data_IF_555514630284
#
_entry.id   IF_555514630284
#
_cell.length_a   1.000
_cell.length_b   1.000
_cell.length_c   1.000
_cell.angle_alpha   90.00
_cell.angle_beta   90.00
_cell.angle_gamma   90.00
#
_symmetry.space_group_name_H-M   'P 1'
#
loop_
_entity.id
_entity.type
_entity.pdbx_description
1 polymer ?
#
# COMPACT_ATOMS: atom_id res chain seq x y z
N UNK A 1 -27.52 -11.50 -2.76
CA UNK A 1 -27.17 -10.23 -2.38
C UNK A 1 -25.58 -10.71 -1.71
N UNK A 2 -24.27 -9.49 -2.98
CA UNK A 2 -23.40 -9.80 -2.32
C UNK A 2 -23.55 -9.18 -0.64
N UNK A 3 -22.66 -10.44 -0.29
CA UNK A 3 -21.77 -10.07 1.41
C UNK A 3 -20.98 -8.54 1.52
N UNK A 4 -22.22 -7.38 2.20
CA UNK A 4 -21.07 -5.99 2.34
C UNK A 4 -20.04 -6.29 3.79
N UNK A 5 -19.92 -7.70 4.40
CA UNK A 5 -18.92 -7.53 5.30
C UNK A 5 -18.22 -9.40 5.24
N UNK A 6 -16.97 -9.44 5.22
CA UNK A 6 -16.48 -10.34 5.45
C UNK A 6 -16.86 -11.65 6.02
N UNK A 7 -16.69 -12.98 6.27
CA UNK A 7 -17.27 -13.66 6.92
C UNK A 7 -17.14 -13.82 8.65
N UNK A 8 -17.59 -13.98 9.63
CA UNK A 8 -17.61 -13.16 10.95
C UNK A 8 -16.33 -14.22 11.41
N UNK A 9 -16.05 -15.61 10.99
CA UNK A 9 -14.97 -16.79 11.33
C UNK A 9 -13.79 -16.57 10.93
N UNK A 10 -13.89 -15.94 9.64
CA UNK A 10 -12.88 -15.44 8.88
C UNK A 10 -11.66 -14.02 9.19
N UNK A 11 -13.01 -13.37 10.08
CA UNK A 11 -12.43 -12.25 10.78
C UNK A 11 -11.93 -12.05 11.92
N UNK A 12 -12.62 -13.24 12.91
CA UNK A 12 -11.51 -13.62 13.99
C UNK A 12 -10.16 -14.43 13.88
N UNK A 13 -10.28 -14.83 12.94
CA UNK A 13 -8.95 -16.04 12.52
C UNK A 13 -8.19 -15.05 12.24
N UNK A 14 -8.31 -14.05 11.05
CA UNK A 14 -7.58 -12.57 11.03
C UNK A 14 -7.00 -12.13 11.91
N UNK A 15 -8.06 -11.45 12.53
CA UNK A 15 -7.89 -10.41 13.96
C UNK A 15 -6.80 -11.15 14.72
N UNK A 16 -7.11 -12.47 15.37
CA UNK A 16 -6.40 -13.10 16.29
C UNK A 16 -5.18 -13.83 16.11
N UNK A 17 -4.66 -14.02 14.52
CA UNK A 17 -3.66 -14.95 14.36
C UNK A 17 -2.72 -14.21 13.14
N UNK A 18 -3.16 -13.30 12.25
CA UNK A 18 -2.87 -12.83 11.52
C UNK A 18 -2.28 -11.30 11.75
N UNK A 19 -3.22 -10.41 12.24
CA UNK A 19 -2.85 -8.85 12.02
C UNK A 19 -1.78 -8.65 13.88
N UNK A 20 -1.59 -9.27 14.62
CA UNK A 20 -0.84 -9.11 15.56
C UNK A 20 0.44 -9.49 15.17
N UNK A 21 1.09 -10.26 14.00
CA UNK A 21 2.28 -9.93 13.62
C UNK A 21 2.96 -9.13 13.14
N UNK A 22 1.95 -8.17 12.82
CA UNK A 22 2.54 -6.88 12.04
C UNK A 22 3.18 -5.60 13.12
N UNK A 23 2.67 -5.70 14.55
CA UNK A 23 3.73 -5.53 15.73
C UNK A 23 4.67 -5.40 16.21
N UNK A 24 5.50 -6.35 15.15
CA UNK A 24 7.27 -6.79 15.11
C UNK A 24 7.60 -6.23 13.67
N UNK A 25 6.65 -5.66 12.92
CA UNK A 25 7.27 -4.66 11.98
C UNK A 25 7.75 -3.65 12.13
N UNK A 26 8.50 -2.86 10.97
CA UNK A 26 8.58 -1.26 11.53
C UNK A 26 7.65 -0.06 11.22
N UNK A 27 7.49 1.16 11.52
CA UNK A 27 6.60 2.15 11.45
C UNK A 27 5.89 2.07 9.84
N UNK A 28 6.75 2.01 8.87
CA UNK A 28 5.90 1.89 8.21
C UNK A 28 5.04 0.71 7.29
N UNK A 29 4.72 -0.10 8.24
CA UNK A 29 4.36 -1.58 8.12
C UNK A 29 3.68 -2.14 9.40
N UNK A 30 3.33 -1.08 10.19
CA UNK A 30 2.81 -1.45 11.03
C UNK A 30 1.10 -2.02 10.95
N UNK A 31 0.80 -2.35 12.25
CA UNK A 31 -0.85 -2.77 12.41
C UNK A 31 -1.59 -1.58 11.44
N UNK A 32 -1.64 0.03 11.78
CA UNK A 32 -2.17 1.10 11.37
C UNK A 32 -1.73 0.83 10.23
N UNK A 33 -1.10 0.71 9.55
CA UNK A 33 -1.08 0.43 8.06
C UNK A 33 -1.49 -0.84 7.41
N UNK A 34 -1.68 -2.13 8.00
CA UNK A 34 -2.51 -3.02 6.84
C UNK A 34 -4.05 -2.96 7.50
N UNK A 35 -4.70 -2.34 8.54
CA UNK A 35 -5.91 -1.95 8.88
C UNK A 35 -6.20 -0.77 8.13
N UNK A 36 -5.35 -0.22 7.05
CA UNK A 36 -5.64 1.51 7.08
C UNK A 36 -5.88 0.29 4.92
N UNK A 37 -5.04 -0.42 4.84
CA UNK A 37 -4.96 -1.19 3.63
C UNK A 37 -6.10 -2.30 3.27
N UNK A 38 -7.04 -3.14 4.46
CA UNK A 38 -7.83 -3.49 4.68
C UNK A 38 -9.21 -3.10 4.35
N UNK A 39 -9.34 -1.43 5.00
CA UNK A 39 -10.78 -0.67 4.90
C UNK A 39 -10.58 -0.15 3.27
N UNK A 40 -9.50 0.23 3.07
CA UNK A 40 -9.31 0.32 1.21
C UNK A 40 -9.77 -0.55 0.34
N UNK A 41 -9.43 -1.80 0.73
CA UNK A 41 -9.95 -3.01 0.26
C UNK A 41 -11.02 -3.25 0.02
N UNK A 42 -12.13 -3.11 1.25
CA UNK A 42 -13.41 -3.31 1.26
C UNK A 42 -13.90 -1.91 0.73
N UNK A 43 -13.72 -1.07 0.16
CA UNK A 43 -14.35 0.46 -0.50
C UNK A 43 -13.72 0.01 -1.65
N UNK A 44 -13.04 -0.59 -1.96
CA UNK A 44 -12.50 -0.98 -3.64
C UNK A 44 -13.47 -2.05 -3.98
N UNK A 45 -13.62 -3.24 -2.91
CA UNK A 45 -14.41 -4.57 -3.19
C UNK A 45 -15.94 -4.04 -3.90
N UNK A 46 -16.80 -2.85 -3.63
CA UNK A 46 -17.77 -2.50 -3.54
C UNK A 46 -17.98 -2.17 -5.16
N UNK A 47 -17.14 -1.25 -5.61
CA UNK A 47 -17.38 -1.11 -7.33
C UNK A 47 -16.63 -2.17 -8.12
N UNK A 48 -15.51 -3.36 -7.44
CA UNK A 48 -15.51 -4.31 -8.43
C UNK A 48 -16.07 -5.37 -8.50
N UNK A 49 -16.85 -5.38 -7.57
CA UNK A 49 -17.88 -6.38 -7.34
C UNK A 49 -16.85 -7.88 -7.05
N UNK A 50 -15.74 -8.32 -6.68
CA UNK A 50 -14.57 -8.97 -6.10
C UNK A 50 -14.91 -9.29 -5.11
N UNK A 51 -14.74 -11.06 -4.81
CA UNK A 51 -14.90 -11.96 -3.56
C UNK A 51 -14.36 -11.06 -2.41
N UNK A 52 -15.35 -11.18 -1.43
CA UNK A 52 -15.16 -9.65 -0.57
C UNK A 52 -14.39 -10.61 0.48
N UNK A 53 -14.50 -11.99 1.01
CA UNK A 53 -13.62 -12.29 1.59
C UNK A 53 -12.06 -12.58 1.41
N UNK A 54 -11.70 -12.99 -0.10
CA UNK A 54 -10.70 -13.00 -0.60
C UNK A 54 -10.28 -11.65 -0.73
N UNK A 55 -10.55 -10.39 -0.83
CA UNK A 55 -10.00 -9.32 -0.71
C UNK A 55 -9.22 -8.90 0.42
N UNK A 56 -10.35 -9.05 1.59
CA UNK A 56 -10.16 -9.17 2.92
C UNK A 56 -8.64 -9.89 3.71
N UNK A 57 -8.85 -11.53 2.96
CA UNK A 57 -7.39 -11.91 3.48
C UNK A 57 -6.43 -11.82 2.95
N UNK A 58 -6.47 -11.07 1.38
CA UNK A 58 -4.83 -10.93 0.80
C UNK A 58 -4.67 -9.63 1.24
N UNK A 59 -5.61 -8.47 1.23
CA UNK A 59 -5.63 -7.42 2.27
C UNK A 59 -4.35 -7.77 3.53
N UNK A 60 -5.10 -8.46 4.65
CA UNK A 60 -4.47 -8.62 5.48
C UNK A 60 -3.08 -9.52 5.50
N UNK A 61 -2.66 -10.53 4.64
CA UNK A 61 -1.35 -11.08 4.31
C UNK A 61 -0.23 -10.57 3.54
N UNK A 62 -0.88 -9.38 2.80
CA UNK A 62 -0.35 -8.76 1.47
C UNK A 62 1.50 -8.20 2.32
N UNK A 63 1.87 -7.94 3.67
CA UNK A 63 3.15 -7.27 4.20
C UNK A 63 3.55 -7.99 5.05
N UNK A 64 3.10 -9.30 5.22
CA UNK A 64 3.59 -10.85 5.70
C UNK A 64 5.21 -10.64 5.62
N UNK A 65 5.70 -11.07 4.67
CA UNK A 65 6.78 -10.95 3.78
C UNK A 65 7.53 -10.33 4.61
N UNK A 66 7.39 -8.99 5.17
CA UNK A 66 7.97 -8.28 5.88
C UNK A 66 9.32 -8.79 7.20
N UNK A 67 8.66 -9.97 7.74
CA UNK A 67 9.78 -10.65 8.55
C UNK A 67 10.83 -11.04 8.01
N UNK A 68 10.93 -11.08 6.76
CA UNK A 68 12.78 -10.97 6.24
C UNK A 68 13.19 -9.87 5.38
N UNK A 69 13.72 -10.31 4.08
CA UNK A 69 14.75 -8.89 4.00
C UNK A 69 13.16 -8.75 2.96
N UNK A 70 13.27 -7.29 2.76
CA UNK A 70 12.35 -6.34 2.25
C UNK A 70 12.53 -6.34 0.75
N UNK A 71 13.31 -6.55 0.08
CA UNK A 71 13.55 -6.48 -1.27
C UNK A 71 12.45 -7.19 -2.21
N UNK A 72 11.95 -8.69 -1.25
CA UNK A 72 11.56 -9.44 -1.76
C UNK A 72 10.26 -10.26 -0.67
N UNK A 73 9.61 -9.17 0.36
CA UNK A 73 8.97 -9.17 0.94
C UNK A 73 7.76 -9.54 0.23
N UNK A 74 7.29 -9.12 -1.17
CA UNK A 74 5.98 -9.59 -1.74
C UNK A 74 6.20 -10.99 -2.06
N UNK A 75 7.12 -11.09 -2.82
CA UNK A 75 7.30 -12.96 -2.88
C UNK A 75 7.57 -13.44 -1.84
N UNK A 76 7.48 -13.15 -0.39
CA UNK A 76 7.65 -14.07 0.44
C UNK A 76 5.91 -13.91 1.25
N UNK A 77 5.45 -13.01 0.95
CA UNK A 77 4.20 -12.88 1.65
C UNK A 77 3.20 -13.67 0.95
N UNK A 78 3.18 -14.00 -0.49
CA UNK A 78 3.05 -15.10 -1.52
C UNK A 78 2.83 -16.30 -0.87
N UNK A 79 4.23 -17.10 -0.36
CA UNK A 79 4.21 -17.81 -0.32
C UNK A 79 3.63 -18.15 1.70
N UNK A 80 3.89 -17.35 2.05
CA UNK A 80 3.61 -17.56 3.06
C UNK A 80 1.66 -17.72 3.38
N UNK A 81 1.03 -17.11 2.75
CA UNK A 81 -0.48 -16.97 2.57
C UNK A 81 -0.12 -18.29 1.63
N UNK A 82 -0.32 -18.48 0.66
CA UNK A 82 0.11 -20.27 -0.15
C UNK A 82 0.59 -21.48 1.26
N UNK A 83 1.35 -21.25 1.83
CA UNK A 83 1.77 -22.28 3.07
C UNK A 83 0.57 -22.20 4.22
N UNK A 84 0.10 -21.30 4.55
CA UNK A 84 -1.10 -21.43 5.27
C UNK A 84 -2.64 -22.32 5.30
N UNK A 85 -2.09 -23.62 5.49
CA UNK A 85 -3.15 -24.89 5.16
C UNK A 85 -4.68 -24.34 6.05
N UNK A 86 -4.48 -23.23 7.54
CA UNK A 86 -5.80 -22.74 7.68
C UNK A 86 -6.54 -22.06 6.86
N UNK A 87 -6.18 -21.42 5.56
CA UNK A 87 -6.87 -21.15 4.67
C UNK A 87 -7.94 -21.85 3.97
N UNK A 88 -7.45 -23.16 3.73
CA UNK A 88 -8.33 -23.93 3.47
C UNK A 88 -9.86 -24.00 3.72
N UNK A 89 -10.05 -23.57 5.21
CA UNK A 89 -11.66 -23.28 5.49
C UNK A 89 -12.18 -23.06 4.79
N UNK A 90 -11.60 -21.99 4.02
CA UNK A 90 -12.41 -20.55 3.17
C UNK A 90 -12.26 -20.51 1.68
N UNK A 91 -11.23 -21.25 1.27
CA UNK A 91 -10.60 -20.67 -0.15
C UNK A 91 -10.31 -22.35 -0.55
N UNK A 92 -10.76 -22.43 -2.01
CA UNK A 92 -10.37 -23.63 -2.91
C UNK A 92 -8.78 -23.14 -2.94
N UNK A 93 -8.13 -24.26 -3.61
CA UNK A 93 -6.89 -24.63 -4.18
C UNK A 93 -6.41 -23.09 -5.19
N UNK A 94 -7.37 -22.81 -5.89
CA UNK A 94 -7.40 -22.37 -7.00
C UNK A 94 -7.40 -20.26 -6.52
N UNK A 95 -8.57 -20.04 -5.23
CA UNK A 95 -8.79 -18.92 -5.18
C UNK A 95 -7.21 -18.96 -4.09
N UNK A 96 -6.98 -19.74 -3.67
CA UNK A 96 -5.16 -19.66 -2.67
C UNK A 96 -4.11 -19.28 -3.76
N UNK A 97 -4.05 -19.90 -5.17
CA UNK A 97 -3.31 -19.07 -6.20
C UNK A 97 -3.77 -18.03 -6.52
N UNK A 98 -4.81 -17.81 -6.76
CA UNK A 98 -5.16 -16.23 -7.16
C UNK A 98 -4.40 -15.30 -6.03
N UNK A 99 -5.06 -15.48 -4.58
CA UNK A 99 -4.41 -14.37 -3.45
C UNK A 99 -3.44 -14.29 -3.53
N UNK A 100 -2.15 -16.14 -3.64
CA UNK A 100 -1.01 -15.48 -3.69
C UNK A 100 -0.30 -14.82 -4.65
N UNK A 101 -0.81 -14.69 -5.70
CA UNK A 101 -0.59 -13.80 -7.05
C UNK A 101 -1.03 -12.45 -7.25
N UNK A 102 -2.18 -12.01 -5.82
CA UNK A 102 -2.40 -10.68 -5.95
C UNK A 102 -1.32 -9.93 -4.78
N UNK A 103 -1.14 -11.05 -4.00
CA UNK A 103 0.32 -10.16 -2.75
C UNK A 103 1.43 -10.42 -3.61
N UNK A 104 1.86 -11.20 -4.43
CA UNK A 104 3.01 -10.84 -5.53
C UNK A 104 3.09 -9.44 -5.91
N UNK A 105 1.66 -9.74 -6.42
CA UNK A 105 1.77 -8.38 -7.75
C UNK A 105 1.47 -6.70 -6.68
N UNK A 106 1.61 -6.98 -5.65
CA UNK A 106 1.00 -5.76 -4.86
C UNK A 106 1.67 -4.17 -5.39
N UNK A 107 3.06 -4.92 -5.37
CA UNK A 107 4.35 -3.38 -5.08
C UNK A 107 4.35 -2.21 -6.44
N UNK A 108 3.72 -1.08 -5.75
CA UNK A 108 4.18 0.14 -6.70
C UNK A 108 5.37 -0.29 -7.94
N UNK A 109 6.50 -0.36 -7.22
CA UNK A 109 7.54 -0.91 -7.98
C UNK A 109 7.78 -1.59 -8.92
N UNK A 110 6.32 -2.76 -9.57
CA UNK A 110 6.11 -3.86 -10.39
C UNK A 110 5.96 -3.25 -11.71
N UNK A 111 7.32 -3.71 -12.47
CA UNK A 111 7.17 -3.55 -14.28
C UNK A 111 5.59 -4.27 -14.79
N UNK A 112 4.99 -4.44 -14.19
CA UNK A 112 3.75 -5.79 -14.54
C UNK A 112 2.14 -5.05 -13.83
N UNK A 113 1.56 -5.14 -15.08
CA UNK A 113 0.08 -4.81 -14.26
C UNK A 113 0.13 -6.19 -13.44
N UNK A 114 -0.86 -5.97 -12.20
CA UNK A 114 -1.78 -7.18 -11.24
C UNK A 114 -2.09 -8.35 -12.02
N UNK A 115 -1.85 -9.05 -12.20
CA UNK A 115 -2.68 -10.60 -12.88
C UNK A 115 -4.20 -10.87 -12.67
N UNK A 116 -4.85 -10.26 -11.78
CA UNK A 116 -6.36 -10.28 -11.44
C UNK A 116 -6.53 -9.20 -10.71
N UNK A 117 -7.90 -8.96 -10.48
CA UNK A 117 -8.61 -7.82 -9.80
C UNK A 117 -8.40 -7.70 -8.34
N UNK A 118 -8.12 -8.91 -8.02
CA UNK A 118 -7.44 -9.00 -6.43
C UNK A 118 -5.91 -8.06 -6.54
N UNK A 119 -5.01 -8.45 -7.28
CA UNK A 119 -4.15 -7.55 -6.99
C UNK A 119 -4.22 -6.51 -7.67
N UNK A 120 -5.07 -6.18 -8.62
CA UNK A 120 -5.17 -4.26 -8.56
C UNK A 120 -5.97 -4.15 -7.25
N UNK A 121 -6.59 -4.81 -6.71
CA UNK A 121 -7.43 -4.29 -5.50
C UNK A 121 -5.88 -3.85 -4.27
N UNK A 122 -5.56 -5.07 -4.31
CA UNK A 122 -4.53 -4.66 -3.11
C UNK A 122 -3.17 -3.59 -3.36
N UNK A 123 -2.60 -3.86 -3.91
CA UNK A 123 -1.83 -2.79 -5.18
C UNK A 123 -2.69 -1.67 -4.90
N UNK A 124 -3.50 -1.39 -4.77
CA UNK A 124 -4.38 0.28 -5.12
C UNK A 124 -4.50 0.07 -3.45
N UNK A 125 -5.06 -0.66 -2.71
CA UNK A 125 -5.14 0.11 -1.55
C UNK A 125 -3.88 -0.01 -0.59
N UNK A 126 -2.76 -0.52 -0.59
CA UNK A 126 -1.40 -0.08 -0.42
C UNK A 126 -1.36 1.15 -0.58
N UNK A 127 -1.23 1.32 -1.66
CA UNK A 127 -0.91 3.06 -1.88
C UNK A 127 -1.48 4.07 -1.13
N UNK A 128 -0.99 4.54 -0.18
CA UNK A 128 -1.23 5.75 0.91
C UNK A 128 -0.73 7.00 -0.08
N UNK A 129 -1.71 7.57 -1.26
CA UNK A 129 -1.66 8.59 -1.83
C UNK A 129 -2.26 10.06 -1.54
N UNK A 130 -2.24 9.92 0.28
CA UNK A 130 -2.91 11.07 0.57
C UNK A 130 -1.87 12.30 0.07
N UNK A 131 -1.96 13.05 0.16
CA UNK A 131 -1.02 14.51 -0.61
C UNK A 131 -0.15 14.78 0.44
N UNK A 132 -0.88 14.88 2.36
CA UNK A 132 0.09 15.33 3.19
C UNK A 132 1.09 14.19 3.65
N UNK A 133 0.37 13.22 4.08
CA UNK A 133 1.01 11.64 4.38
C UNK A 133 2.24 11.65 3.43
N UNK A 134 2.00 11.59 2.22
CA UNK A 134 3.26 11.35 0.86
C UNK A 134 4.33 12.16 1.37
N UNK A 135 3.95 13.53 1.31
CA UNK A 135 5.22 14.89 1.45
C UNK A 135 5.58 14.55 2.77
N UNK A 136 4.91 14.40 3.66
CA UNK A 136 5.41 13.79 5.33
C UNK A 136 6.65 12.40 4.87
N UNK A 137 6.06 11.26 4.86
CA UNK A 137 6.60 10.44 4.40
C UNK A 137 8.07 10.30 3.60
N UNK A 138 7.94 10.86 2.24
CA UNK A 138 8.57 11.21 1.67
C UNK A 138 9.88 12.64 2.37
N UNK A 139 9.89 13.24 3.20
CA UNK A 139 10.23 14.02 3.86
C UNK A 139 11.07 13.19 5.03
N UNK A 140 10.13 12.39 5.67
CA UNK A 140 10.98 11.62 6.74
C UNK A 140 11.81 10.65 6.52
N UNK A 141 11.38 10.18 5.18
CA UNK A 141 12.70 8.86 4.74
C UNK A 141 14.27 9.80 4.15
N UNK A 142 14.15 11.21 3.79
CA UNK A 142 15.05 11.60 3.71
C UNK A 142 16.01 12.34 4.58
N UNK A 143 15.01 12.52 5.48
CA UNK A 143 15.79 12.85 6.98
C UNK A 143 16.88 11.54 7.95
N UNK A 144 15.85 10.76 7.81
CA UNK A 144 16.31 9.36 8.30
C UNK A 144 17.21 8.12 7.52
N UNK A 145 17.78 8.41 5.92
CA UNK A 145 18.28 7.78 5.21
C UNK A 145 19.56 8.62 4.32
N UNK A 146 19.13 9.99 4.65
CA UNK A 146 20.22 10.82 3.92
C UNK A 146 20.84 12.01 4.81
N UNK A 147 20.86 11.83 6.38
CA UNK A 147 21.01 12.45 6.83
C UNK A 147 22.20 13.77 6.58
N UNK A 148 23.26 13.61 6.01
CA UNK A 148 24.45 14.42 5.74
C UNK A 148 23.61 15.48 4.54
N UNK A 149 22.73 15.13 4.12
CA UNK A 149 21.96 16.46 3.27
C UNK A 149 21.59 17.71 3.74
N UNK A 150 22.11 18.90 3.62
CA UNK A 150 20.93 20.07 4.23
C UNK A 150 19.68 20.03 3.70
N UNK A 151 19.25 21.38 4.05
CA UNK A 151 17.56 21.53 3.37
C UNK A 151 17.49 21.73 1.90
N UNK A 152 18.08 22.00 1.30
CA UNK A 152 18.09 21.99 -0.27
C UNK A 152 18.41 20.87 -0.90
N UNK A 153 19.45 19.77 -0.21
CA UNK A 153 19.88 18.82 -0.74
C UNK A 153 18.11 17.77 -0.36
N UNK A 154 17.66 17.90 1.06
CA UNK A 154 16.42 17.37 1.12
C UNK A 154 15.68 17.62 -0.19
N UNK A 155 15.17 18.87 -0.18
CA UNK A 155 14.40 19.45 -1.22
C UNK A 155 14.80 18.92 -2.49
N UNK A 156 15.73 18.78 -3.12
CA UNK A 156 15.90 18.37 -4.58
C UNK A 156 15.56 16.96 -5.09
N UNK A 157 16.02 15.94 -3.37
CA UNK A 157 15.99 14.51 -3.79
C UNK A 157 14.42 14.06 -3.28
N UNK A 158 13.93 15.13 -2.23
CA UNK A 158 12.23 15.43 -2.42
C UNK A 158 11.34 15.45 -3.92
N UNK A 159 11.50 16.53 -4.82
CA UNK A 159 11.05 16.65 -5.77
C UNK A 159 11.52 15.64 -6.46
N UNK A 160 12.65 14.79 -6.83
CA UNK A 160 13.01 14.15 -7.70
C UNK A 160 12.13 12.58 -7.54
N UNK A 161 11.93 12.74 -6.00
CA UNK A 161 11.41 11.23 -5.85
C UNK A 161 10.12 11.33 -5.97
N UNK A 162 9.02 12.68 -5.91
CA UNK A 162 7.38 13.19 -6.18
C UNK A 162 7.56 13.04 -7.65
N UNK A 163 8.71 13.60 -8.57
CA UNK A 163 8.45 13.39 -9.93
C UNK A 163 8.43 12.17 -10.50
N UNK A 164 9.71 11.27 -9.91
CA UNK A 164 10.10 9.66 -10.67
C UNK A 164 8.97 8.83 -10.19
N UNK A 165 7.87 9.05 -9.18
CA UNK A 165 7.05 7.93 -8.56
C UNK A 165 5.28 8.44 -9.17
N UNK A 166 5.31 9.94 -8.73
CA UNK A 166 3.81 10.19 -8.32
C UNK A 166 3.78 10.81 -9.74
N UNK A 167 4.42 11.78 -10.69
CA UNK A 167 4.12 12.72 -11.48
C UNK A 167 3.44 11.53 -12.47
N UNK A 168 2.75 12.18 -13.83
CA UNK A 168 2.04 11.92 -15.26
C UNK A 168 3.19 10.94 -15.46
N UNK A 169 4.60 11.02 -15.83
CA UNK A 169 5.74 10.03 -16.82
C UNK A 169 6.05 9.25 -14.92
N UNK A 170 5.34 9.46 -14.16
CA UNK A 170 5.96 8.61 -13.00
C UNK A 170 5.80 6.92 -13.06
N UNK A 171 6.43 6.23 -12.23
CA UNK A 171 5.90 5.32 -11.98
C UNK A 171 4.65 4.59 -11.61
N UNK A 172 4.47 5.23 -10.61
CA UNK A 172 2.57 4.40 -10.35
C UNK A 172 1.74 4.50 -10.95
N UNK A 173 1.39 2.86 -11.51
CA UNK A 173 0.38 2.99 -11.80
C UNK A 173 -0.86 2.43 -11.18
N UNK A 174 -2.41 3.41 -11.04
CA UNK A 174 -3.69 2.94 -10.46
C UNK A 174 -4.37 2.17 -11.33
N UNK A 175 -5.16 1.02 -11.34
CA UNK A 175 -5.85 0.29 -12.31
C UNK A 175 -7.77 -0.24 -12.02
N UNK A 176 -7.96 0.32 -10.84
CA UNK A 176 -9.28 0.93 -10.58
C UNK A 176 -9.77 2.31 -11.20
N UNK A 177 -10.33 2.07 -12.55
CA UNK A 177 -11.03 3.60 -12.85
C UNK A 177 -11.79 4.04 -11.23
N UNK A 178 -11.92 5.54 -11.41
CA UNK A 178 -12.53 6.78 -10.58
C UNK A 178 -12.96 6.05 -8.92
N UNK A 179 -10.87 5.37 -8.37
CA UNK A 179 -11.00 5.19 -6.97
C UNK A 179 -10.68 6.17 -6.75
N UNK A 180 -11.22 6.29 -4.69
CA UNK A 180 -10.79 7.76 -4.55
C UNK A 180 -9.00 8.00 -4.14
N UNK A 181 -8.14 6.92 -4.47
CA UNK A 181 -6.65 7.19 -4.65
C UNK A 181 -6.55 7.78 -6.06
N UNK A 182 -7.20 7.65 -7.42
CA UNK A 182 -7.08 7.99 -8.94
C UNK A 182 -7.42 9.75 -8.43
N UNK A 183 -8.37 10.10 -7.24
CA UNK A 183 -8.38 11.70 -6.93
C UNK A 183 -7.68 12.23 -6.84
N UNK A 184 -7.31 11.40 -5.37
CA UNK A 184 -5.77 11.63 -4.53
C UNK A 184 -4.47 12.26 -5.04
N UNK A 185 -4.61 11.18 -6.09
CA UNK A 185 -3.47 11.07 -7.12
C UNK A 185 -3.07 12.28 -7.91
N UNK A 186 -4.09 12.57 -8.73
CA UNK A 186 -4.42 13.89 -9.48
C UNK A 186 -4.51 15.45 -8.90
N UNK A 187 -4.95 15.54 -7.60
CA UNK A 187 -4.39 16.71 -6.80
C UNK A 187 -3.16 16.57 -6.33
N UNK A 188 -2.45 15.16 -5.82
CA UNK A 188 -0.88 15.38 -5.66
C UNK A 188 -0.18 15.69 -7.27
N UNK A 189 -0.43 15.67 -8.38
CA UNK A 189 -0.31 15.98 -9.51
C UNK A 189 -0.32 17.11 -9.79
N UNK A 190 -1.70 17.93 -9.55
CA UNK A 190 -1.60 18.79 -9.76
C UNK A 190 -0.63 19.77 -8.81
N UNK A 191 -0.23 19.38 -7.50
CA UNK A 191 0.95 20.30 -6.34
C UNK A 191 1.84 20.06 -7.37
N UNK A 192 2.32 18.79 -7.64
CA UNK A 192 3.92 18.42 -8.39
C UNK A 192 4.04 19.54 -9.13
N UNK A 193 2.84 20.44 -9.94
CA UNK A 193 3.27 20.92 -11.46
C UNK A 193 3.37 22.41 -10.77
N UNK A 194 2.83 22.80 -9.11
CA UNK A 194 2.95 23.95 -8.97
C UNK A 194 4.10 24.00 -8.08
N UNK A 195 5.42 24.66 -8.54
CA UNK A 195 6.76 24.40 -7.16
C UNK A 195 6.65 25.51 -6.53
N UNK A 196 6.45 26.63 -6.30
CA UNK A 196 6.22 27.51 -5.23
C UNK A 196 5.16 26.81 -4.19
N UNK A 197 4.01 26.31 -4.75
CA UNK A 197 3.10 25.85 -3.43
C UNK A 197 3.51 24.48 -3.07
N UNK A 198 4.41 23.78 -4.00
CA UNK A 198 5.03 22.55 -3.27
C UNK A 198 6.24 22.68 -2.43
N UNK A 199 6.90 23.57 -2.74
CA UNK A 199 7.95 24.33 -1.63
C UNK A 199 7.41 24.62 -0.32
N UNK A 200 6.24 25.54 -0.46
CA UNK A 200 5.82 26.13 0.48
C UNK A 200 5.13 24.73 1.52
N UNK A 201 4.64 23.75 0.54
CA UNK A 201 4.33 22.49 1.81
C UNK A 201 5.57 21.45 2.06
N UNK A 202 6.90 21.55 1.73
CA UNK A 202 8.13 21.00 2.10
C UNK A 202 8.51 21.61 3.49
N UNK A 203 8.30 22.95 3.02
CA UNK A 203 9.26 24.04 4.19
C UNK A 203 8.92 23.88 5.82
N UNK A 204 6.86 23.86 5.17
CA UNK A 204 6.41 24.11 6.69
C UNK A 204 6.48 22.22 7.42
N UNK A 205 6.12 21.43 6.20
CA UNK A 205 6.54 20.14 6.81
C UNK A 205 8.02 19.65 7.42
N UNK A 206 9.15 20.02 7.16
CA UNK A 206 10.53 19.83 6.71
C UNK A 206 10.58 20.28 8.40
N UNK A 207 10.16 21.63 8.66
CA UNK A 207 10.29 22.68 10.13
C UNK A 207 9.84 21.48 10.89
N UNK A 208 8.39 21.10 10.40
CA UNK A 208 7.42 19.91 11.67
C UNK A 208 8.32 19.12 12.29
N UNK A 209 9.31 17.93 10.90
CA UNK A 209 9.65 17.21 11.10
C UNK A 209 11.26 16.95 11.59
N UNK A 210 12.17 18.32 11.39
CA UNK A 210 13.38 18.39 11.60
C UNK A 210 12.89 18.77 13.41
N UNK A 211 11.68 19.12 13.92
CA UNK A 211 12.13 19.67 15.39
C UNK A 211 12.45 18.43 16.34
#
# INVERSE_FOLDING_TARGET
>A
MLANTPSLDLVEFIETQILPQYASFDRAHNMEHVTRVIRRSMELVKTTGADINMAYAIAAYHDLGMCGHRADHHIRGGKILAADTRLRKWFSPEQIKIMKEAVEDHRASASRAPRSIYGKIVAEADRDIDTQIVIRRTIQYGLSNYPELDKEGQWQRFKEHLDNKYSKDGYIRLWIPNSPNAIKLNELRNLITQPDKLREAFERIFTEEST
#
